data_IF_463799264141
#
_entry.id   IF_463799264141
#
_cell.length_a   1.000
_cell.length_b   1.000
_cell.length_c   1.000
_cell.angle_alpha   90.00
_cell.angle_beta   90.00
_cell.angle_gamma   90.00
#
_symmetry.space_group_name_H-M   'P 1'
#
loop_
_entity.id
_entity.type
_entity.pdbx_description
1 polymer ?
#
# COMPACT_ATOMS: atom_id res chain seq x y z
N UNK A 1 22.73 -4.53 -0.49
CA UNK A 1 21.40 -4.86 -1.52
C UNK A 1 20.53 -3.90 -1.27
N UNK A 2 20.68 -2.83 -1.79
CA UNK A 2 19.32 -1.94 -1.96
C UNK A 2 18.22 -2.19 -2.14
N UNK A 3 17.28 -2.29 -1.56
CA UNK A 3 15.62 -2.79 -1.46
C UNK A 3 14.56 -1.97 -2.56
N UNK A 4 13.85 -1.74 -3.19
CA UNK A 4 12.94 -1.17 -4.05
C UNK A 4 11.62 -1.51 -3.07
N UNK A 5 10.78 0.07 -3.08
CA UNK A 5 9.28 -0.47 -2.64
C UNK A 5 8.64 1.12 -3.64
N UNK A 6 7.44 1.28 -3.25
CA UNK A 6 7.03 1.87 -4.24
C UNK A 6 5.45 2.27 -4.25
N UNK A 7 4.36 3.01 -4.58
CA UNK A 7 3.42 3.29 -5.17
C UNK A 7 2.93 3.26 -6.44
N UNK A 8 1.61 2.65 -6.27
CA UNK A 8 0.93 1.97 -7.31
C UNK A 8 -0.23 2.39 -7.87
N UNK A 9 -0.34 3.14 -9.21
CA UNK A 9 -1.52 3.46 -9.39
C UNK A 9 -2.10 4.08 -10.58
N UNK A 10 -2.87 4.50 -10.98
CA UNK A 10 -2.77 4.95 -13.10
C UNK A 10 -2.65 6.29 -13.21
N UNK A 11 -3.24 7.22 -12.12
CA UNK A 11 -1.52 8.49 -12.16
C UNK A 11 -1.09 9.04 -11.02
N UNK A 12 -0.24 9.50 -11.04
CA UNK A 12 0.50 9.71 -9.38
C UNK A 12 1.88 10.67 -9.53
N UNK A 13 1.69 11.31 -10.78
CA UNK A 13 2.89 12.50 -11.14
C UNK A 13 3.06 13.45 -9.92
N UNK A 14 1.63 13.29 -9.31
CA UNK A 14 1.77 14.61 -7.87
C UNK A 14 1.84 13.78 -6.78
N UNK A 15 2.04 13.05 -6.84
CA UNK A 15 2.72 11.84 -5.27
C UNK A 15 3.89 12.47 -4.34
N UNK A 16 3.71 13.15 -3.66
CA UNK A 16 4.80 13.60 -2.55
C UNK A 16 5.00 12.09 -1.86
N UNK A 17 4.61 10.53 -1.51
CA UNK A 17 5.34 9.89 -1.14
C UNK A 17 6.68 9.07 -1.93
N UNK A 18 7.24 9.44 -2.89
CA UNK A 18 8.57 9.28 -3.01
C UNK A 18 9.17 10.28 -2.15
N UNK A 19 9.27 11.33 -1.97
CA UNK A 19 9.89 12.69 -1.42
C UNK A 19 10.04 12.13 -0.43
N UNK A 20 8.44 11.72 0.81
CA UNK A 20 8.43 11.28 2.04
C UNK A 20 9.43 10.25 2.77
N UNK A 21 8.97 9.32 1.61
CA UNK A 21 9.87 7.57 1.76
C UNK A 21 11.30 8.26 1.64
N UNK A 22 11.81 8.65 0.79
CA UNK A 22 13.12 8.38 0.21
C UNK A 22 13.60 9.22 1.47
N UNK A 23 13.36 10.53 1.90
CA UNK A 23 13.87 10.90 3.28
C UNK A 23 14.25 10.22 4.37
N UNK A 24 12.84 9.50 4.54
CA UNK A 24 12.90 8.97 5.80
C UNK A 24 13.80 7.36 5.67
N UNK A 25 14.12 7.13 4.77
CA UNK A 25 14.87 5.58 4.43
C UNK A 25 16.41 6.02 4.50
N UNK A 26 16.79 7.50 3.91
CA UNK A 26 18.10 8.13 4.35
C UNK A 26 18.74 8.63 5.75
N UNK A 27 17.49 9.03 6.17
CA UNK A 27 17.25 9.59 7.69
C UNK A 27 17.75 8.41 8.60
N UNK A 28 17.03 7.05 8.62
CA UNK A 28 17.70 5.81 9.24
C UNK A 28 19.19 5.22 8.66
N UNK A 29 19.07 5.67 7.59
CA UNK A 29 20.90 4.91 6.77
C UNK A 29 20.06 3.56 5.97
N UNK A 30 18.93 3.58 6.05
CA UNK A 30 18.43 2.35 5.14
C UNK A 30 18.77 2.44 3.52
N UNK A 31 19.65 1.40 2.76
CA UNK A 31 19.84 1.44 1.31
C UNK A 31 18.51 0.96 0.75
N UNK A 32 17.07 2.17 0.66
CA UNK A 32 16.34 1.56 0.34
C UNK A 32 15.79 2.58 -0.84
N UNK A 33 15.11 2.89 -1.97
CA UNK A 33 14.45 3.41 -2.62
C UNK A 33 12.89 3.19 -2.95
N UNK A 34 12.66 4.69 -3.00
CA UNK A 34 10.70 4.51 -3.23
C UNK A 34 10.33 5.30 -4.31
N UNK A 35 9.61 4.34 -5.50
CA UNK A 35 9.44 4.48 -6.65
C UNK A 35 7.97 4.81 -6.86
N UNK A 36 7.20 5.64 -7.79
CA UNK A 36 6.66 5.33 -8.55
C UNK A 36 6.16 4.62 -9.44
N UNK A 37 4.86 4.01 -9.70
CA UNK A 37 4.50 2.56 -10.59
C UNK A 37 3.29 2.92 -11.27
N UNK A 38 3.34 3.65 -12.23
CA UNK A 38 2.18 4.21 -12.74
C UNK A 38 1.83 3.15 -14.16
N UNK A 39 0.34 2.57 -13.90
CA UNK A 39 0.28 1.21 -14.61
C UNK A 39 -1.27 1.94 -14.95
N UNK A 40 -1.46 1.31 -16.49
CA UNK A 40 -2.55 0.98 -16.98
C UNK A 40 -3.72 -0.68 -16.28
N UNK A 41 -4.73 0.01 -16.46
CA UNK A 41 -5.15 -1.01 -15.56
C UNK A 41 -5.47 -2.24 -16.32
N UNK A 42 -5.67 -2.60 -17.55
CA UNK A 42 -4.92 -3.69 -17.91
C UNK A 42 -3.42 -4.64 -17.96
N UNK A 43 -2.96 -3.63 -17.25
CA UNK A 43 -1.65 -4.52 -16.58
C UNK A 43 -1.29 -4.72 -15.83
N UNK A 44 -2.18 -4.20 -14.54
CA UNK A 44 -2.04 -4.07 -13.44
C UNK A 44 -1.75 -5.84 -12.44
N UNK A 45 -2.24 -7.08 -13.69
CA UNK A 45 -1.73 -7.95 -12.90
C UNK A 45 -0.29 -7.85 -13.04
N UNK A 46 -0.09 -8.00 -14.81
CA UNK A 46 1.76 -8.06 -15.04
C UNK A 46 2.68 -7.23 -14.46
N UNK A 47 1.86 -5.88 -13.75
CA UNK A 47 3.35 -5.29 -13.28
C UNK A 47 3.21 -5.87 -11.21
N UNK A 48 2.01 -6.24 -10.94
CA UNK A 48 2.40 -6.99 -9.25
C UNK A 48 3.05 -8.28 -9.96
N UNK A 49 3.25 -9.30 -11.37
CA UNK A 49 4.23 -10.03 -11.40
C UNK A 49 5.31 -9.48 -11.58
N UNK A 50 5.67 -8.83 -12.44
CA UNK A 50 6.89 -8.10 -12.47
C UNK A 50 7.46 -7.36 -11.32
N UNK A 51 7.14 -6.56 -10.58
CA UNK A 51 7.17 -5.88 -9.07
C UNK A 51 8.16 -7.05 -8.13
N UNK A 52 6.77 -8.64 -8.10
CA UNK A 52 7.24 -9.55 -7.18
C UNK A 52 8.56 -10.90 -8.13
N UNK A 53 9.12 -10.09 -9.40
CA UNK A 53 9.88 -10.86 -10.25
C UNK A 53 10.57 -9.85 -9.46
N UNK A 54 11.06 -8.63 -9.79
CA UNK A 54 12.40 -7.66 -9.35
C UNK A 54 12.60 -7.74 -8.07
N UNK A 55 11.71 -8.49 -7.39
CA UNK A 55 12.32 -8.50 -5.96
C UNK A 55 12.12 -6.77 -4.98
N UNK A 56 11.20 -6.59 -5.61
CA UNK A 56 10.60 -5.40 -4.80
C UNK A 56 9.87 -5.89 -3.20
N UNK A 57 10.13 -5.50 -2.36
CA UNK A 57 9.79 -5.52 -0.72
C UNK A 57 8.35 -5.17 -0.71
N UNK A 58 8.01 -4.27 -1.17
CA UNK A 58 6.40 -3.90 -0.72
C UNK A 58 6.24 -2.35 -1.77
N UNK A 59 4.70 -2.33 -2.20
CA UNK A 59 4.09 -0.82 -2.89
C UNK A 59 2.98 -0.84 -2.12
N UNK A 60 2.75 0.49 -1.30
CA UNK A 60 1.16 1.12 -1.56
C UNK A 60 0.96 1.13 -3.13
N UNK A 61 -1.03 0.92 -2.84
CA UNK A 61 -2.07 1.19 -3.66
C UNK A 61 -2.49 2.47 -3.61
N UNK A 62 -2.50 3.07 -4.37
CA UNK A 62 -4.13 3.90 -4.26
C UNK A 62 -5.10 3.99 -5.66
N UNK A 63 -5.84 4.52 -5.51
CA UNK A 63 -6.91 4.82 -6.32
C UNK A 63 -6.65 4.97 -7.54
N UNK A 64 -7.42 4.11 -9.00
CA UNK A 64 -7.98 3.34 -8.57
C UNK A 64 -8.00 1.90 -8.44
N UNK A 65 -7.04 1.51 -7.85
CA UNK A 65 -6.78 0.54 -7.36
C UNK A 65 -6.93 -0.48 -6.16
N UNK A 66 -7.02 -0.26 -5.31
CA UNK A 66 -7.32 0.08 -4.16
C UNK A 66 -8.07 -1.86 -4.06
N UNK A 67 -9.73 -1.49 -4.68
CA UNK A 67 -10.52 -2.64 -4.82
C UNK A 67 -9.73 -3.74 -6.12
N UNK A 68 -9.59 -3.43 -6.94
CA UNK A 68 -9.05 -4.38 -7.97
C UNK A 68 -8.11 -4.99 -7.77
N UNK A 69 -6.94 -4.50 -7.50
CA UNK A 69 -5.93 -5.43 -6.78
C UNK A 69 -5.98 -6.48 -5.90
N UNK A 70 -6.92 -6.77 -5.21
CA UNK A 70 -7.08 -7.46 -4.06
C UNK A 70 -7.49 -9.29 -5.18
N UNK A 71 -7.57 -9.23 -6.50
CA UNK A 71 -7.91 -10.58 -7.73
C UNK A 71 -6.25 -10.98 -7.67
N UNK A 72 -5.55 -10.06 -7.67
CA UNK A 72 -4.50 -10.21 -7.78
C UNK A 72 -3.03 -10.77 -7.07
N UNK A 73 -3.75 -10.68 -6.01
CA UNK A 73 -2.57 -11.09 -4.90
C UNK A 73 -2.87 -12.89 -3.96
N UNK A 74 -1.90 -12.91 -3.54
CA UNK A 74 -1.65 -14.36 -2.96
C UNK A 74 -2.95 -14.33 -1.58
N UNK A 75 -2.44 -13.54 -1.14
CA UNK A 75 -2.74 -13.37 0.43
C UNK A 75 -3.57 -12.16 0.59
N UNK A 76 -4.37 -12.23 1.69
CA UNK A 76 -4.91 -10.97 2.26
C UNK A 76 -4.86 -11.11 4.36
N UNK A 77 -5.08 -10.11 4.70
CA UNK A 77 -5.39 -9.69 6.15
C UNK A 77 -6.83 -9.86 6.14
N UNK A 78 -7.24 -10.24 7.26
CA UNK A 78 -8.67 -10.36 7.52
C UNK A 78 -9.56 -9.43 7.67
N UNK A 79 -8.64 -8.22 8.41
CA UNK A 79 -9.16 -6.62 7.72
C UNK A 79 -9.22 -6.21 6.18
N UNK A 80 -8.43 -6.65 5.67
CA UNK A 80 -8.60 -6.12 4.52
C UNK A 80 -9.66 -6.99 3.75
N UNK A 81 -10.10 -8.45 4.12
CA UNK A 81 -11.50 -8.82 3.68
C UNK A 81 -12.34 -8.06 3.68
N UNK A 82 -12.28 -7.50 5.20
CA UNK A 82 -13.35 -6.31 5.73
C UNK A 82 -13.85 -5.35 5.41
N UNK A 83 -13.26 -5.09 5.04
CA UNK A 83 -13.12 -3.24 4.43
C UNK A 83 -13.00 -3.63 2.79
N UNK A 84 -12.78 -4.66 2.25
CA UNK A 84 -12.68 -4.88 0.65
C UNK A 84 -12.05 -3.93 -0.40
N UNK A 85 -10.83 -3.03 0.62
CA UNK A 85 -9.55 -2.82 -0.23
C UNK A 85 -8.28 -3.22 0.21
N UNK A 86 -7.23 -2.88 -0.51
CA UNK A 86 -6.05 -2.57 -0.19
C UNK A 86 -5.27 -1.79 -0.46
N UNK A 87 -4.57 -0.92 0.25
CA UNK A 87 -3.64 0.27 0.24
C UNK A 87 -2.35 -0.11 0.40
N UNK A 88 -1.48 -1.53 0.36
CA UNK A 88 -0.33 -1.84 0.98
C UNK A 88 -0.30 -3.42 0.39
N UNK A 89 0.92 -3.68 -0.59
CA UNK A 89 1.25 -4.93 -0.68
C UNK A 89 2.44 -5.19 -0.19
N UNK A 90 2.63 -6.49 0.52
CA UNK A 90 4.08 -6.76 0.86
C UNK A 90 4.67 -7.98 -0.35
N UNK A 91 5.53 -8.08 -0.49
CA UNK A 91 6.24 -9.17 -1.32
C UNK A 91 6.87 -9.97 -0.61
N UNK A 92 6.93 -11.46 -0.13
CA UNK A 92 7.81 -11.78 0.65
C UNK A 92 7.89 -13.33 0.25
N UNK A 93 9.09 -14.16 0.10
CA UNK A 93 9.39 -15.28 -0.57
C UNK A 93 8.48 -15.16 -2.29
N UNK A 94 7.83 -15.86 -2.11
CA UNK A 94 6.89 -16.38 -3.25
C UNK A 94 5.32 -15.59 -3.31
N UNK A 95 5.18 -15.37 -2.04
CA UNK A 95 3.86 -14.76 -2.20
C UNK A 95 3.26 -13.31 -2.49
N UNK A 96 2.52 -12.39 -2.75
CA UNK A 96 1.90 -11.21 -2.43
C UNK A 96 0.76 -11.21 -1.23
N UNK A 97 0.84 -10.39 -0.43
CA UNK A 97 -0.09 -10.39 0.51
C UNK A 97 -0.29 -8.67 0.90
N UNK A 98 -2.13 -8.76 0.75
CA UNK A 98 -2.52 -7.45 0.91
C UNK A 98 -3.18 -6.79 1.87
N UNK A 99 -2.78 -5.58 2.38
CA UNK A 99 -3.01 -5.10 3.83
C UNK A 99 -3.83 -3.99 3.49
N UNK A 100 -4.66 -3.37 4.62
CA UNK A 100 -5.58 -1.78 4.60
C UNK A 100 -4.69 -1.43 5.93
N UNK A 101 -3.67 -0.40 5.91
CA UNK A 101 -3.27 0.33 6.45
C UNK A 101 -3.79 1.44 6.86
N UNK A 102 -4.76 1.99 6.51
CA UNK A 102 -5.68 3.37 6.55
C UNK A 102 -6.61 3.38 7.74
N UNK A 103 -7.06 2.05 8.00
CA UNK A 103 -8.06 1.81 9.02
C UNK A 103 -6.98 1.91 10.44
N UNK A 104 -5.82 1.06 10.45
CA UNK A 104 -4.98 1.31 11.58
C UNK A 104 -4.77 2.70 11.74
N UNK A 105 -4.06 3.35 10.85
CA UNK A 105 -3.29 4.34 10.53
C UNK A 105 -4.33 5.61 11.74
N UNK A 106 -5.90 5.64 11.02
CA UNK A 106 -6.82 6.95 11.65
C UNK A 106 -6.97 6.44 12.93
N UNK A 107 -6.99 5.03 13.45
CA UNK A 107 -7.31 4.42 14.93
C UNK A 107 -5.98 4.41 15.90
N UNK A 108 -4.79 4.73 14.87
CA UNK A 108 -3.88 5.56 16.04
C UNK A 108 -3.72 6.95 16.22
N UNK A 109 -4.16 7.69 15.02
CA UNK A 109 -4.19 9.06 14.96
C UNK A 109 -5.40 9.61 16.05
N UNK A 110 -6.91 8.72 15.74
CA UNK A 110 -7.64 8.89 17.03
C UNK A 110 -6.78 8.81 18.47
N UNK A 111 -6.58 7.97 18.87
CA UNK A 111 -5.53 7.68 19.83
C UNK A 111 -4.61 8.68 20.56
N UNK A 112 -4.13 8.95 19.87
CA UNK A 112 -2.95 9.65 19.72
C UNK A 112 -3.29 11.61 20.16
N UNK A 113 -4.34 11.99 19.88
CA UNK A 113 -5.17 12.98 19.78
C UNK A 113 -6.14 12.62 21.41
N UNK A 114 -6.50 11.49 21.93
CA UNK A 114 -6.78 11.56 22.85
C UNK A 114 -8.98 11.70 22.61
N UNK A 115 -9.43 11.11 20.74
CA UNK A 115 -10.58 11.22 20.39
C UNK A 115 -11.00 10.25 20.67
N UNK A 116 -12.21 10.10 21.84
CA UNK A 116 -12.99 9.06 21.88
C UNK A 116 -14.18 9.44 20.41
N UNK A 117 -13.85 8.14 19.77
CA UNK A 117 -15.16 8.33 18.93
C UNK A 117 -16.51 7.07 19.40
N UNK A 118 -17.17 7.94 19.62
CA UNK A 118 -18.62 7.32 19.59
C UNK A 118 -18.81 6.72 18.55
N UNK A 119 -19.16 5.89 18.36
CA UNK A 119 -19.68 4.95 16.68
C UNK A 119 -21.38 5.08 17.40
N UNK A 120 -21.92 6.33 16.99
CA UNK A 120 -23.20 6.83 17.01
C UNK A 120 -23.92 5.85 15.43
N UNK A 121 -24.56 4.16 15.67
CA UNK A 121 -25.12 3.85 14.60
C UNK A 121 -26.04 4.88 13.76
N UNK A 122 -25.76 5.50 12.65
CA UNK A 122 -26.30 6.66 12.04
C UNK A 122 -26.25 6.01 10.55
N UNK A 123 -27.44 5.31 10.97
CA UNK A 123 -28.33 4.93 9.21
C UNK A 123 -27.97 4.30 8.18
N UNK A 124 -28.10 3.35 7.90
CA UNK A 124 -28.42 2.63 6.64
C UNK A 124 -28.04 3.12 4.86
#
# INVERSE_FOLDING_TARGET
MSSIYGLLGERLSHSLSPVIHNEIFKTLGDECYYHLFEVERDCLSDAIKGLKALKTKGVNVTIPYKIEVIKHLDEHSDETLKIGAVNTIVFRQNKTIGYNTDYFGFGMMLKAFNIDVKIKKQLY
#
